data_IF_989701021377
#
_entry.id   IF_989701021377
#
_cell.length_a   1.000
_cell.length_b   1.000
_cell.length_c   1.000
_cell.angle_alpha   90.00
_cell.angle_beta   90.00
_cell.angle_gamma   90.00
#
_symmetry.space_group_name_H-M   'P 1'
#
loop_
_entity.id
_entity.type
_entity.pdbx_description
1 polymer ?
#
# COMPACT_ATOMS: atom_id res chain seq x y z
N UNK A 1 35.21 -1.85 -1.07
CA UNK A 1 34.51 -2.49 -2.11
C UNK A 1 33.45 -3.26 -2.18
N UNK A 2 32.31 -2.67 -2.52
CA UNK A 2 30.74 -3.26 -2.09
C UNK A 2 30.26 -3.72 -3.23
N UNK A 3 30.43 -4.27 -4.42
CA UNK A 3 29.74 -4.56 -5.50
C UNK A 3 28.43 -5.00 -5.00
N UNK A 4 27.00 -4.19 -5.24
CA UNK A 4 25.95 -4.79 -4.95
C UNK A 4 25.69 -6.01 -5.77
N UNK A 5 25.29 -7.10 -5.20
CA UNK A 5 25.34 -8.35 -5.69
C UNK A 5 23.97 -8.80 -6.61
N UNK A 6 23.52 -8.76 -7.41
CA UNK A 6 22.14 -8.42 -7.82
C UNK A 6 20.80 -9.76 -7.23
N UNK A 7 21.40 -10.03 -6.19
CA UNK A 7 20.88 -11.13 -4.97
C UNK A 7 20.03 -10.48 -4.18
N UNK A 8 20.35 -8.74 -3.95
CA UNK A 8 19.76 -8.21 -2.56
C UNK A 8 18.88 -8.05 -2.76
N UNK A 9 17.60 -8.77 -1.42
CA UNK A 9 16.05 -8.36 -1.74
C UNK A 9 15.87 -7.09 -1.58
N UNK A 10 16.56 -5.96 -0.76
CA UNK A 10 16.31 -4.74 -0.46
C UNK A 10 16.70 -3.90 -1.57
N UNK A 11 17.57 -4.01 -2.01
CA UNK A 11 18.08 -2.86 -3.27
C UNK A 11 16.62 -3.59 -4.61
N UNK A 12 16.56 -4.37 -4.59
CA UNK A 12 15.64 -4.99 -5.67
C UNK A 12 14.04 -4.80 -4.85
N UNK A 13 13.67 -4.78 -3.76
CA UNK A 13 12.36 -4.20 -3.46
C UNK A 13 12.75 -2.40 -3.77
N UNK A 14 13.35 -1.55 -3.43
CA UNK A 14 13.92 -0.03 -3.69
C UNK A 14 13.84 0.11 -5.21
N UNK A 15 14.00 -0.62 -6.10
CA UNK A 15 14.47 -0.57 -7.19
C UNK A 15 12.98 -0.29 -7.66
N UNK A 16 12.48 -1.63 -7.39
CA UNK A 16 10.57 -2.00 -7.95
C UNK A 16 9.96 -0.73 -7.35
N UNK A 17 10.16 -0.26 -6.04
CA UNK A 17 9.61 0.94 -5.18
C UNK A 17 9.60 2.12 -6.06
N UNK A 18 10.81 2.00 -6.60
CA UNK A 18 11.55 3.42 -7.88
C UNK A 18 10.38 3.93 -9.07
N UNK A 19 10.63 2.29 -9.39
CA UNK A 19 9.98 2.31 -11.34
C UNK A 19 8.01 2.68 -10.59
N UNK A 20 8.17 2.08 -9.69
CA UNK A 20 6.20 2.03 -9.36
C UNK A 20 5.79 3.77 -8.74
N UNK A 21 6.94 4.49 -8.31
CA UNK A 21 6.49 5.56 -7.62
C UNK A 21 5.89 6.46 -9.29
N UNK A 22 6.08 6.29 -10.32
CA UNK A 22 5.63 7.14 -11.49
C UNK A 22 3.97 6.53 -11.54
N UNK A 23 4.01 5.24 -11.80
CA UNK A 23 2.98 4.26 -11.93
C UNK A 23 1.66 4.89 -10.84
N UNK A 24 2.47 5.34 -9.56
CA UNK A 24 1.20 5.45 -8.29
C UNK A 24 0.80 6.78 -8.99
N UNK A 25 1.48 8.07 -9.12
CA UNK A 25 1.23 9.01 -9.73
C UNK A 25 0.01 9.25 -10.72
N UNK A 26 0.13 8.18 -11.88
CA UNK A 26 -0.94 8.03 -13.31
C UNK A 26 -2.04 6.88 -12.30
N UNK A 27 -1.89 6.75 -11.34
CA UNK A 27 -3.07 5.62 -10.61
C UNK A 27 -3.76 6.71 -10.31
N UNK A 28 -2.99 7.96 -9.12
CA UNK A 28 -3.88 8.45 -8.59
C UNK A 28 -4.73 9.70 -9.17
N UNK A 29 -3.91 10.59 -10.74
CA UNK A 29 -4.70 10.93 -11.08
C UNK A 29 -6.10 10.31 -11.97
N UNK A 30 -5.84 9.05 -12.12
CA UNK A 30 -7.30 8.22 -12.25
C UNK A 30 -8.31 8.31 -11.46
N UNK A 31 -8.08 8.37 -10.06
CA UNK A 31 -9.20 8.74 -8.88
C UNK A 31 -9.96 9.79 -9.29
N UNK A 32 -11.28 9.38 -8.94
CA UNK A 32 -12.19 10.34 -8.95
C UNK A 32 -11.68 11.54 -8.36
N UNK A 33 -11.98 13.17 -8.79
CA UNK A 33 -11.59 14.37 -8.01
C UNK A 33 -10.69 14.40 -7.89
N UNK A 34 -9.67 13.52 -7.78
CA UNK A 34 -7.95 13.79 -7.03
C UNK A 34 -7.36 14.90 -7.94
N UNK A 35 -7.54 14.76 -9.37
CA UNK A 35 -6.41 15.75 -10.56
C UNK A 35 -7.64 17.41 -10.19
N UNK A 36 -8.40 17.31 -9.43
CA UNK A 36 -9.63 18.36 -9.04
C UNK A 36 -8.89 19.18 -7.72
N UNK A 37 -8.26 18.60 -7.42
CA UNK A 37 -7.50 19.23 -5.71
C UNK A 37 -6.48 20.19 -6.66
N UNK A 38 -5.95 21.19 -5.31
CA UNK A 38 -4.58 21.97 -5.85
C UNK A 38 -3.33 20.95 -5.97
N UNK A 39 -2.74 21.51 -6.70
CA UNK A 39 -1.75 20.79 -7.51
C UNK A 39 -0.37 20.60 -5.74
N UNK A 40 -0.65 21.34 -4.99
CA UNK A 40 0.22 21.34 -3.77
C UNK A 40 -0.38 20.24 -2.67
N UNK A 41 -1.63 20.20 -2.58
CA UNK A 41 -2.27 19.22 -2.09
C UNK A 41 -2.30 17.37 -2.96
N UNK A 42 -2.33 17.67 -3.94
CA UNK A 42 -1.92 16.35 -4.69
C UNK A 42 -0.60 15.74 -4.29
N UNK A 43 0.38 16.42 -4.50
CA UNK A 43 1.86 16.24 -4.11
C UNK A 43 1.76 15.90 -2.23
N UNK A 44 1.12 16.63 -1.73
CA UNK A 44 1.01 16.44 -0.42
C UNK A 44 0.47 14.78 0.38
N UNK A 45 -0.74 15.06 -0.25
CA UNK A 45 -1.46 13.70 -0.23
C UNK A 45 -0.45 12.29 -0.46
N UNK A 46 0.20 12.37 -1.72
CA UNK A 46 1.57 11.59 -2.53
C UNK A 46 2.29 11.23 -1.82
N UNK A 47 3.07 12.43 -0.99
CA UNK A 47 4.67 12.60 -0.49
C UNK A 47 3.86 11.32 1.24
N UNK A 48 2.70 11.56 1.91
CA UNK A 48 1.77 11.46 3.32
C UNK A 48 1.75 9.58 2.82
N UNK A 49 1.22 9.37 1.65
CA UNK A 49 0.80 7.68 1.52
C UNK A 49 1.80 6.92 0.77
N UNK A 50 2.34 7.54 -0.20
CA UNK A 50 3.30 6.53 -1.61
C UNK A 50 3.75 5.57 -0.13
N UNK A 51 4.30 5.14 0.52
CA UNK A 51 5.04 3.91 0.93
C UNK A 51 3.62 2.58 1.17
N UNK A 52 2.29 3.44 2.25
CA UNK A 52 1.46 2.66 2.29
C UNK A 52 0.44 2.08 0.94
N UNK A 53 0.68 2.82 0.09
CA UNK A 53 0.33 2.91 -1.08
C UNK A 53 0.38 1.66 -2.05
N UNK A 54 2.18 1.79 -2.19
CA UNK A 54 2.84 0.73 -2.99
C UNK A 54 2.80 -0.58 -1.91
N UNK A 55 2.78 -0.51 -0.77
CA UNK A 55 3.22 -1.72 0.43
C UNK A 55 1.37 -2.42 0.06
N UNK A 56 0.13 -2.11 -0.19
CA UNK A 56 -1.27 -2.40 -0.33
C UNK A 56 -0.76 -3.56 -1.54
N UNK A 57 -0.31 -2.36 -2.61
CA UNK A 57 -0.34 -2.84 -3.64
C UNK A 57 0.42 -4.51 -4.67
N UNK A 58 1.55 -4.15 -3.87
CA UNK A 58 2.23 -5.65 -4.03
C UNK A 58 1.99 -6.65 -2.92
N UNK A 59 1.56 -6.24 -1.79
CA UNK A 59 0.89 -7.20 -1.09
C UNK A 59 -0.49 -8.11 -1.55
N UNK A 60 -1.55 -7.68 -2.10
CA UNK A 60 -2.30 -7.74 -2.94
C UNK A 60 -1.85 -8.31 -4.07
N UNK A 61 -1.03 -8.02 -5.01
CA UNK A 61 -0.12 -9.06 -6.29
C UNK A 61 0.27 -10.36 -5.84
N UNK A 62 0.75 -10.59 -4.18
CA UNK A 62 1.21 -11.54 -3.60
C UNK A 62 0.37 -12.52 -3.23
N UNK A 63 -0.72 -12.22 -3.11
CA UNK A 63 -1.58 -13.31 -2.70
C UNK A 63 -1.66 -14.62 -2.99
N UNK A 64 -1.14 -15.39 -4.46
CA UNK A 64 -1.25 -16.07 -4.93
C UNK A 64 0.19 -16.83 -4.80
N UNK A 65 1.01 -16.13 -4.14
CA UNK A 65 2.55 -16.35 -4.19
C UNK A 65 2.93 -17.40 -3.38
N UNK A 66 3.70 -18.48 -2.78
CA UNK A 66 3.78 -18.59 -1.49
C UNK A 66 5.03 -18.40 -1.05
N UNK A 67 4.82 -18.12 0.29
CA UNK A 67 6.33 -17.62 1.26
C UNK A 67 7.10 -16.86 0.66
N UNK A 68 6.49 -15.80 0.04
CA UNK A 68 6.91 -14.15 -0.81
C UNK A 68 6.16 -13.52 -1.03
N UNK A 69 6.99 -12.41 -1.74
CA UNK A 69 6.24 -11.23 -2.30
C UNK A 69 6.66 -11.17 -4.09
N UNK A 70 6.25 -11.17 -5.24
CA UNK A 70 6.03 -10.83 -6.38
C UNK A 70 6.48 -9.20 -6.24
N UNK A 71 7.21 -8.78 -6.88
CA UNK A 71 7.52 -7.07 -7.37
C UNK A 71 7.21 -6.93 -8.54
N UNK A 72 7.29 -5.51 -8.84
CA UNK A 72 6.56 -5.17 -10.21
C UNK A 72 7.24 -5.35 -11.36
N UNK A 73 8.85 -5.72 -11.05
CA UNK A 73 9.32 -5.74 -11.54
C UNK A 73 9.52 -7.24 -12.68
N UNK A 74 8.58 -8.35 -11.83
CA UNK A 74 8.68 -9.70 -11.97
C UNK A 74 9.32 -10.27 -11.21
N UNK A 75 10.54 -9.91 -10.44
CA UNK A 75 11.14 -10.67 -9.69
C UNK A 75 10.58 -11.21 -8.43
N UNK A 76 10.73 -12.22 -7.73
CA UNK A 76 9.88 -12.95 -6.67
C UNK A 76 11.04 -12.53 -5.88
N UNK A 77 11.04 -12.43 -4.20
CA UNK A 77 11.63 -12.36 -3.16
C UNK A 77 11.03 -13.03 -2.39
N UNK A 78 11.53 -13.87 -2.11
CA UNK A 78 11.30 -15.57 -0.93
C UNK A 78 11.82 -14.66 0.40
N UNK A 79 11.33 -15.43 1.40
CA UNK A 79 10.91 -15.09 3.03
C UNK A 79 12.54 -15.16 3.53
N UNK A 80 13.24 -16.75 3.09
CA UNK A 80 14.60 -16.42 3.55
C UNK A 80 15.49 -15.51 2.71
N UNK A 81 15.03 -15.35 1.54
CA UNK A 81 16.19 -14.29 1.21
C UNK A 81 15.78 -12.68 2.23
N UNK A 82 14.53 -12.61 2.18
CA UNK A 82 14.67 -11.62 3.35
C UNK A 82 15.05 -11.47 4.76
N UNK A 83 15.21 -12.75 5.35
CA UNK A 83 15.68 -12.99 6.54
C UNK A 83 17.12 -12.96 6.46
N UNK A 84 17.61 -13.67 5.80
CA UNK A 84 19.30 -13.46 5.42
C UNK A 84 19.96 -11.53 5.28
N UNK A 85 19.17 -11.24 4.68
CA UNK A 85 18.80 -9.51 4.20
C UNK A 85 18.74 -9.09 5.18
N UNK A 86 18.49 -9.33 6.80
CA UNK A 86 18.34 -8.42 8.55
C UNK A 86 16.87 -7.97 7.92
N UNK A 87 16.05 -7.97 6.54
CA UNK A 87 14.75 -7.38 7.17
C UNK A 87 13.69 -8.28 7.37
N UNK A 88 13.79 -9.77 7.75
CA UNK A 88 12.93 -10.89 7.94
C UNK A 88 11.72 -10.60 8.82
N UNK A 89 11.92 -10.11 9.60
CA UNK A 89 10.77 -9.83 10.36
C UNK A 89 9.73 -8.68 10.25
N UNK A 90 9.84 -8.03 9.01
CA UNK A 90 9.57 -6.90 9.00
C UNK A 90 8.52 -7.42 7.65
N UNK A 91 9.24 -8.43 6.60
CA UNK A 91 8.70 -9.16 5.55
C UNK A 91 7.80 -10.05 5.97
N UNK A 92 7.86 -11.02 7.28
CA UNK A 92 7.18 -11.76 7.75
C UNK A 92 5.43 -11.00 8.12
N UNK A 93 5.51 -10.13 8.54
CA UNK A 93 4.78 -9.17 9.34
C UNK A 93 4.07 -8.73 7.97
N UNK A 94 4.23 -8.73 6.79
CA UNK A 94 3.67 -8.56 5.79
C UNK A 94 2.82 -9.40 4.89
N UNK A 95 3.23 -10.62 4.68
CA UNK A 95 2.94 -11.84 4.70
C UNK A 95 1.79 -12.20 5.52
N UNK A 96 2.22 -11.91 7.00
CA UNK A 96 0.91 -12.52 7.84
C UNK A 96 -0.25 -12.08 7.74
N UNK A 97 0.19 -10.01 7.78
CA UNK A 97 -0.85 -9.57 8.43
C UNK A 97 -1.66 -8.88 6.94
N UNK A 98 -0.89 -8.67 5.88
CA UNK A 98 -1.61 -8.18 4.63
C UNK A 98 -1.74 -9.41 3.98
N UNK A 99 -0.41 -9.83 3.64
CA UNK A 99 -0.71 -10.97 1.72
C UNK A 99 -1.89 -12.04 2.84
N UNK A 100 -2.00 -13.10 3.49
CA UNK A 100 -2.51 -14.00 4.09
C UNK A 100 -3.61 -13.34 4.05
N UNK A 101 -4.12 -12.08 4.46
CA UNK A 101 -5.17 -11.90 5.59
C UNK A 101 -6.28 -11.13 3.88
N UNK A 102 -5.39 -10.59 3.03
CA UNK A 102 -6.28 -10.20 1.63
C UNK A 102 -6.64 -11.75 1.03
N UNK A 103 -5.76 -12.59 0.98
CA UNK A 103 -5.85 -14.13 0.32
C UNK A 103 -7.42 -14.65 1.25
N UNK A 104 -7.28 -14.91 2.20
CA UNK A 104 -8.50 -15.71 2.87
C UNK A 104 -9.66 -14.79 2.81
N UNK A 105 -9.70 -13.56 2.66
CA UNK A 105 -10.40 -12.90 2.64
C UNK A 105 -11.07 -12.69 0.99
N UNK A 106 -10.18 -13.43 0.24
CA UNK A 106 -10.79 -13.03 -1.33
C UNK A 106 -10.72 -11.49 -1.67
N UNK A 107 -9.75 -10.82 -1.08
CA UNK A 107 -9.81 -9.43 -1.53
C UNK A 107 -9.65 -9.11 -2.71
N UNK A 108 -10.59 -8.54 -3.61
CA UNK A 108 -10.94 -8.00 -5.16
C UNK A 108 -10.01 -6.89 -5.69
N UNK A 109 -9.77 -6.17 -6.78
CA UNK A 109 -9.10 -5.32 -7.11
C UNK A 109 -9.77 -4.04 -7.16
N UNK A 110 -11.17 -4.33 -6.92
CA UNK A 110 -12.25 -2.95 -6.52
C UNK A 110 -11.99 -2.73 -5.07
N UNK A 111 -11.85 -3.70 -4.10
CA UNK A 111 -11.98 -3.10 -2.38
C UNK A 111 -10.73 -2.90 -2.67
N UNK A 112 -9.22 -3.25 -2.95
CA UNK A 112 -7.82 -2.52 -2.90
C UNK A 112 -7.52 -1.58 -3.85
N UNK A 113 -8.59 -1.22 -4.79
CA UNK A 113 -8.67 0.35 -5.19
C UNK A 113 -9.27 1.09 -4.11
N UNK A 114 -10.90 0.82 -3.30
CA UNK A 114 -10.74 1.38 -2.73
C UNK A 114 -10.31 1.87 -1.34
N UNK A 115 -9.08 0.80 -0.58
CA UNK A 115 -8.82 0.80 0.61
C UNK A 115 -7.65 1.76 -0.11
N UNK A 116 -6.69 1.46 -1.26
CA UNK A 116 -5.81 2.94 -1.59
C UNK A 116 -6.25 4.19 -1.45
N UNK A 117 -7.41 4.00 -2.01
CA UNK A 117 -8.20 6.19 -2.15
C UNK A 117 -8.47 6.14 -0.67
N UNK A 118 -9.00 5.46 -0.13
CA UNK A 118 -8.64 5.78 1.79
C UNK A 118 -7.54 6.37 2.10
N UNK A 119 -6.60 6.17 1.88
CA UNK A 119 -4.90 5.77 2.15
C UNK A 119 -4.51 6.80 1.31
N UNK A 120 -5.29 7.53 -0.15
CA UNK A 120 -4.37 8.71 -0.58
C UNK A 120 -5.47 9.66 -0.15
N UNK A 121 -6.72 9.55 0.56
CA UNK A 121 -7.21 10.76 0.76
C UNK A 121 -7.02 10.74 2.12
N UNK A 122 -5.92 11.79 2.58
CA UNK A 122 -5.60 11.54 3.92
C UNK A 122 -5.78 12.93 4.29
N UNK A 123 -6.68 13.44 5.11
CA UNK A 123 -6.72 14.76 5.74
C UNK A 123 -6.02 15.23 6.93
N UNK A 124 -5.28 14.37 7.13
CA UNK A 124 -4.66 14.82 8.56
C UNK A 124 -3.13 14.81 7.70
N UNK A 125 -2.68 15.03 6.41
CA UNK A 125 -1.64 15.59 5.85
C UNK A 125 -1.09 16.56 6.37
N UNK A 126 0.03 16.60 7.03
CA UNK A 126 0.65 18.17 7.22
C UNK A 126 0.62 19.22 6.16
N UNK A 127 0.54 20.50 5.39
CA UNK A 127 0.36 21.39 4.68
C UNK A 127 -0.55 21.43 3.96
N UNK A 128 -2.28 20.46 4.45
CA UNK A 128 -3.46 20.65 2.99
C UNK A 128 -4.07 21.73 3.50
N UNK A 129 -3.95 22.53 2.08
CA UNK A 129 -4.83 23.77 1.76
C UNK A 129 -6.37 23.74 2.40
N UNK A 130 -6.92 22.42 1.91
CA UNK A 130 -8.24 22.76 2.28
C UNK A 130 -8.50 20.67 3.10
N UNK A 131 -8.21 20.33 4.48
CA UNK A 131 -7.97 19.26 4.91
C UNK A 131 -9.79 18.91 5.01
N UNK A 132 -10.67 19.49 5.00
CA UNK A 132 -12.11 19.43 5.19
C UNK A 132 -12.73 18.90 3.77
N UNK A 133 -12.40 19.21 2.47
CA UNK A 133 -12.23 18.55 1.11
C UNK A 133 -11.71 17.65 1.26
N UNK A 134 -10.23 16.78 1.47
CA UNK A 134 -10.12 15.48 1.18
C UNK A 134 -10.90 14.81 2.18
N UNK A 135 -11.07 15.35 3.48
CA UNK A 135 -11.82 14.15 4.17
C UNK A 135 -13.56 13.88 3.09
N UNK A 136 -14.18 14.85 2.90
CA UNK A 136 -15.48 14.77 1.99
C UNK A 136 -14.82 13.95 0.88
N UNK A 137 -13.94 14.03 0.18
CA UNK A 137 -13.45 12.79 -0.68
C UNK A 137 -13.23 11.44 0.23
N UNK A 138 -12.38 11.44 1.11
CA UNK A 138 -12.77 9.56 1.56
C UNK A 138 -14.07 9.44 2.47
N UNK A 139 -14.58 9.95 2.71
CA UNK A 139 -16.12 10.02 3.42
C UNK A 139 -16.93 9.16 2.29
N UNK A 140 -16.83 9.72 0.63
CA UNK A 140 -17.71 9.71 -0.93
C UNK A 140 -16.93 7.76 -0.80
N UNK A 141 -15.65 8.13 -0.92
CA UNK A 141 -15.06 6.26 -0.65
C UNK A 141 -15.30 5.57 0.17
N UNK A 142 -15.87 5.24 1.16
CA UNK A 142 -15.83 4.77 2.62
C UNK A 142 -17.63 4.32 2.24
N UNK A 143 -18.32 5.21 1.62
CA UNK A 143 -20.16 5.10 1.12
C UNK A 143 -20.04 4.09 0.06
N UNK A 144 -18.98 4.41 -1.22
CA UNK A 144 -18.45 3.44 -2.08
C UNK A 144 -18.70 2.32 -1.93
N UNK A 145 -17.37 1.81 -1.13
CA UNK A 145 -16.81 1.18 -0.52
C UNK A 145 -17.92 0.14 0.35
N UNK A 146 -18.84 0.50 1.23
CA UNK A 146 -19.56 -0.42 2.04
C UNK A 146 -21.02 -0.68 0.77
N UNK A 147 -21.35 0.21 -0.14
CA UNK A 147 -22.05 0.02 -0.83
C UNK A 147 -22.17 -1.37 -1.71
N UNK A 148 -20.44 -1.06 -2.33
CA UNK A 148 -20.31 -2.24 -3.08
C UNK A 148 -20.26 -3.47 -2.46
N UNK A 149 -19.92 -3.36 -1.44
CA UNK A 149 -19.45 -4.65 -0.21
C UNK A 149 -20.83 -5.31 -0.31
N UNK A 150 -22.24 -4.22 -0.18
CA UNK A 150 -23.31 -4.81 0.25
C UNK A 150 -24.04 -5.44 -0.73
N UNK A 151 -23.53 -4.93 -1.99
CA UNK A 151 -24.34 -5.26 -3.40
C UNK A 151 -23.64 -6.99 -3.67
N UNK A 152 -22.13 -6.73 -3.85
CA UNK A 152 -21.52 -7.87 -4.41
C UNK A 152 -21.11 -8.99 -3.24
N UNK A 153 -21.29 -8.85 -2.09
CA UNK A 153 -21.62 -10.06 -1.24
C UNK A 153 -22.44 -9.86 -0.01
N UNK A 154 -23.35 -9.93 -0.11
CA UNK A 154 -24.75 -9.75 0.61
C UNK A 154 -24.93 -11.00 1.51
N UNK A 155 -24.05 -11.92 1.49
CA UNK A 155 -24.01 -12.87 2.75
C UNK A 155 -22.86 -12.58 3.50
N UNK A 156 -21.55 -11.49 3.08
CA UNK A 156 -20.99 -11.11 4.39
C UNK A 156 -21.00 -9.84 4.71
N UNK A 157 -22.04 -9.61 5.99
CA UNK A 157 -22.83 -8.52 6.47
C UNK A 157 -21.14 -7.71 7.65
N UNK A 158 -20.50 -8.44 7.85
CA UNK A 158 -18.94 -7.60 8.19
C UNK A 158 -17.75 -7.52 7.09
N UNK A 159 -18.23 -7.93 5.83
CA UNK A 159 -17.09 -7.11 4.64
C UNK A 159 -16.70 -6.13 4.79
N UNK A 160 -17.09 -4.92 4.98
CA UNK A 160 -17.25 -3.49 4.88
C UNK A 160 -15.98 -3.61 6.25
N UNK A 161 -16.21 -3.27 7.41
CA UNK A 161 -15.58 -3.57 8.22
C UNK A 161 -14.17 -4.66 8.26
N UNK A 162 -14.08 -5.55 7.94
CA UNK A 162 -13.04 -6.64 7.97
C UNK A 162 -12.19 -5.92 6.49
N UNK A 163 -12.56 -5.11 6.09
CA UNK A 163 -11.63 -4.42 4.54
C UNK A 163 -10.97 -3.17 5.68
N UNK A 164 -11.49 -2.45 6.50
CA UNK A 164 -11.12 -1.29 6.90
C UNK A 164 -10.01 -1.37 7.73
N UNK A 165 -10.37 -2.69 8.62
CA UNK A 165 -9.37 -3.62 9.50
C UNK A 165 -7.81 -3.53 9.15
N UNK A 166 -7.83 -3.77 7.70
CA UNK A 166 -6.48 -3.63 6.80
C UNK A 166 -5.68 -2.56 7.14
N UNK A 167 -6.30 -1.65 7.09
CA UNK A 167 -5.65 -0.38 7.47
C UNK A 167 -4.73 -0.01 9.00
N UNK A 168 -5.02 -0.08 10.16
CA UNK A 168 -3.97 0.34 10.99
C UNK A 168 -2.69 -1.17 10.68
N UNK A 169 -2.53 -2.40 10.31
CA UNK A 169 -1.73 -3.04 10.59
C UNK A 169 -0.72 -2.53 8.98
N UNK A 170 -1.51 -1.83 7.77
CA UNK A 170 -1.07 -1.48 6.96
C UNK A 170 -0.17 -0.29 7.48
N UNK A 171 -1.04 0.58 7.95
CA UNK A 171 -0.14 1.83 8.61
C UNK A 171 0.97 1.04 9.46
N UNK A 172 0.62 0.43 10.53
CA UNK A 172 2.03 -0.05 11.21
C UNK A 172 3.06 -0.24 10.29
N UNK A 173 3.15 -1.35 9.60
CA UNK A 173 4.00 -1.83 8.98
C UNK A 173 4.79 -0.36 8.00
N UNK A 174 3.79 0.13 7.23
CA UNK A 174 4.52 1.41 6.63
C UNK A 174 5.05 2.02 7.54
N UNK A 175 5.17 2.32 8.19
CA UNK A 175 5.75 3.14 9.36
C UNK A 175 7.32 2.50 9.52
N UNK A 176 7.10 1.20 9.99
CA UNK A 176 8.32 0.45 9.88
C UNK A 176 9.32 0.20 8.77
N UNK A 177 8.51 0.59 7.76
CA UNK A 177 9.52 0.40 6.29
C UNK A 177 10.13 1.67 5.90
N UNK A 178 9.74 2.69 6.86
CA UNK A 178 10.29 4.07 6.40
C UNK A 178 11.46 3.94 7.26
N UNK A 179 11.26 3.90 8.60
CA UNK A 179 12.28 4.03 9.64
C UNK A 179 13.39 2.57 9.30
N UNK A 180 13.31 1.99 8.16
CA UNK A 180 14.47 0.98 7.93
C UNK A 180 14.80 1.69 6.38
N UNK A 181 14.14 2.04 5.75
CA UNK A 181 14.57 3.02 4.35
C UNK A 181 15.38 4.53 5.12
N UNK A 182 15.05 4.90 6.16
CA UNK A 182 15.52 6.07 6.56
C UNK A 182 17.16 5.91 7.37
N UNK A 183 17.19 4.47 8.25
CA UNK A 183 18.42 3.54 8.38
C UNK A 183 19.70 3.56 7.43
N UNK A 184 19.04 2.49 5.90
CA UNK A 184 19.71 2.11 5.33
C UNK A 184 19.96 3.70 4.08
N UNK A 185 19.47 5.06 4.03
CA UNK A 185 20.37 5.91 3.65
C UNK A 185 21.01 6.79 4.41
N UNK A 186 20.87 6.30 5.40
CA UNK A 186 21.98 7.50 6.49
C UNK A 186 23.72 6.31 6.57
N UNK A 187 23.90 5.14 6.01
CA UNK A 187 24.89 4.08 6.02
C UNK A 187 25.26 4.46 4.21
#
# INVERSE_FOLDING_TARGET
GSGSSPNDPVTNICQAADKQLFTLVEWAKRIPHFSSLPLDDQVILLRAGWNELLIASFSHRSIDVRDGILLATGLHVHRNSAHSAGVGAIFDRVLTELVSKMRDMRMDKTELGCLRAIILFNPDAKGLSNPSEVEVLREKVYASLETYCKQKYPEQQGRFAKLLLRLPALRSIGLKCLEHLFFFKLI
#
